data_IF_779795710660
#
_entry.id   IF_779795710660
#
_cell.length_a   1.000
_cell.length_b   1.000
_cell.length_c   1.000
_cell.angle_alpha   90.00
_cell.angle_beta   90.00
_cell.angle_gamma   90.00
#
_symmetry.space_group_name_H-M   'P 1'
#
loop_
_entity.id
_entity.type
_entity.pdbx_description
1 polymer ?
#
# COMPACT_ATOMS: atom_id res chain seq x y z
N UNK A 1 14.42 10.33 -15.58
CA UNK A 1 14.33 10.34 -14.97
C UNK A 1 14.53 9.18 -13.88
N UNK A 2 15.14 9.08 -12.83
CA UNK A 2 15.14 8.07 -11.66
C UNK A 2 14.29 7.98 -11.01
N UNK A 3 13.96 6.48 -10.35
CA UNK A 3 12.88 6.51 -9.31
C UNK A 3 13.79 5.56 -8.30
N UNK A 4 12.80 6.35 -6.79
CA UNK A 4 13.27 5.83 -6.00
C UNK A 4 12.33 5.88 -4.70
N UNK A 5 12.54 4.18 -4.54
CA UNK A 5 11.30 4.01 -3.87
C UNK A 5 11.45 4.20 -2.15
N UNK A 6 10.45 5.11 -1.52
CA UNK A 6 10.14 5.25 -0.04
C UNK A 6 9.41 4.05 0.60
N UNK A 7 10.37 3.45 1.72
CA UNK A 7 10.01 2.32 2.54
C UNK A 7 9.35 1.68 3.48
N UNK A 8 9.28 3.55 4.03
CA UNK A 8 8.66 3.55 5.05
C UNK A 8 7.27 2.89 5.81
N UNK A 9 6.50 2.62 4.57
CA UNK A 9 4.70 2.00 4.76
C UNK A 9 5.13 0.60 5.02
N UNK A 10 5.87 0.20 4.67
CA UNK A 10 6.53 -0.95 4.85
C UNK A 10 6.87 -1.15 5.90
N UNK A 11 7.54 -0.37 6.64
CA UNK A 11 8.14 -0.26 8.08
C UNK A 11 6.96 0.22 8.72
N UNK A 12 6.22 0.67 8.55
CA UNK A 12 4.42 1.23 9.33
C UNK A 12 4.00 -0.70 9.33
N UNK A 13 3.84 -1.39 8.21
CA UNK A 13 3.42 -2.78 8.35
C UNK A 13 3.86 -3.53 9.23
N UNK A 14 5.23 -3.19 8.94
CA UNK A 14 6.04 -4.20 10.17
C UNK A 14 6.02 -3.87 11.40
N UNK A 15 5.98 -2.73 11.63
CA UNK A 15 5.86 -2.74 13.03
C UNK A 15 4.37 -3.10 13.94
N UNK A 16 3.11 -2.70 13.15
CA UNK A 16 1.79 -3.13 13.49
C UNK A 16 2.08 -4.40 13.55
N UNK A 17 2.90 -5.60 12.80
CA UNK A 17 2.56 -6.75 13.15
C UNK A 17 3.48 -7.45 13.94
N UNK A 18 4.39 -6.70 14.30
CA UNK A 18 5.28 -6.78 15.48
C UNK A 18 6.37 -8.09 15.27
N UNK A 19 6.42 -8.44 14.13
CA UNK A 19 7.31 -10.29 13.72
C UNK A 19 8.36 -9.54 12.70
N UNK A 20 9.13 -8.61 12.26
CA UNK A 20 9.82 -8.20 11.36
C UNK A 20 9.11 -8.55 9.27
N UNK A 21 7.94 -8.54 9.78
CA UNK A 21 7.25 -8.57 8.67
C UNK A 21 6.57 -7.70 8.41
N UNK A 22 6.65 -6.93 7.40
CA UNK A 22 7.65 -7.02 5.93
C UNK A 22 8.95 -7.33 6.67
N UNK A 23 9.93 -8.29 6.28
CA UNK A 23 11.18 -7.67 6.45
C UNK A 23 11.82 -6.78 5.40
N UNK A 24 12.12 -5.37 5.60
CA UNK A 24 12.52 -4.23 4.92
C UNK A 24 13.70 -4.94 4.12
N UNK A 25 14.77 -5.62 4.64
CA UNK A 25 15.76 -6.43 3.93
C UNK A 25 15.24 -7.02 2.55
N UNK A 26 14.27 -7.94 2.75
CA UNK A 26 13.97 -8.63 1.47
C UNK A 26 12.79 -7.35 0.73
N UNK A 27 12.50 -6.08 1.10
CA UNK A 27 12.03 -5.44 0.33
C UNK A 27 12.58 -4.72 -0.48
N UNK A 28 13.73 -4.23 -0.11
CA UNK A 28 14.84 -3.42 -0.36
C UNK A 28 15.31 -4.16 -1.61
N UNK A 29 16.00 -5.66 -1.44
CA UNK A 29 16.53 -7.21 -2.01
C UNK A 29 15.45 -6.65 -3.70
N UNK A 30 14.36 -6.96 -3.41
CA UNK A 30 13.19 -6.85 -4.64
C UNK A 30 12.86 -5.53 -5.27
N UNK A 31 13.07 -4.44 -4.56
CA UNK A 31 13.06 -3.34 -5.32
C UNK A 31 14.01 -2.99 -6.69
N UNK A 32 15.46 -3.03 -5.89
CA UNK A 32 16.69 -3.36 -6.47
C UNK A 32 16.38 -3.63 -8.04
N UNK A 33 16.08 -5.24 -7.32
CA UNK A 33 15.85 -6.17 -8.82
C UNK A 33 14.50 -6.22 -9.84
N UNK A 34 13.93 -4.96 -9.53
CA UNK A 34 12.99 -4.48 -10.25
C UNK A 34 13.35 -3.27 -10.81
N UNK A 35 14.99 -2.99 -10.64
CA UNK A 35 15.86 -1.54 -11.63
C UNK A 35 15.18 -0.25 -10.66
N UNK A 36 14.88 -0.31 -9.55
CA UNK A 36 14.97 1.37 -8.80
C UNK A 36 16.26 2.07 -8.67
N UNK A 37 16.64 3.42 -9.12
CA UNK A 37 17.64 3.67 -8.94
C UNK A 37 18.23 4.30 -7.39
N UNK A 38 17.40 4.24 -6.39
CA UNK A 38 17.36 4.51 -4.65
C UNK A 38 16.50 3.94 -4.14
N UNK A 39 16.39 3.74 -2.83
CA UNK A 39 15.86 3.44 -1.29
C UNK A 39 15.89 4.87 -0.77
N UNK A 40 14.71 5.26 -0.50
CA UNK A 40 14.27 5.85 0.53
C UNK A 40 13.76 6.09 1.74
N UNK A 41 13.99 6.50 2.69
CA UNK A 41 13.38 6.10 4.25
C UNK A 41 13.82 7.44 4.67
N UNK A 42 12.64 7.22 5.83
CA UNK A 42 11.91 8.57 6.88
C UNK A 42 12.85 8.01 8.20
N UNK A 43 13.95 8.41 8.81
CA UNK A 43 14.49 8.19 10.22
C UNK A 43 13.23 9.74 11.41
N UNK A 44 12.41 9.49 11.63
CA UNK A 44 11.41 9.97 12.64
C UNK A 44 11.96 10.50 13.72
N UNK A 45 12.47 11.47 14.26
CA UNK A 45 12.35 12.09 16.03
C UNK A 45 11.37 10.33 16.50
N UNK A 46 9.99 10.79 16.84
CA UNK A 46 9.66 9.86 17.47
C UNK A 46 9.38 8.07 16.86
N UNK A 47 10.22 7.85 15.85
CA UNK A 47 10.60 6.50 15.27
C UNK A 47 9.24 5.91 14.80
N UNK A 48 8.37 6.58 14.27
CA UNK A 48 6.73 5.69 13.84
C UNK A 48 6.85 4.46 13.48
N UNK A 49 7.75 4.69 12.28
CA UNK A 49 8.15 3.51 11.36
C UNK A 49 9.38 3.27 11.35
N UNK A 50 10.51 3.73 10.68
CA UNK A 50 11.85 3.34 10.49
C UNK A 50 12.20 3.46 11.90
N UNK A 51 13.39 2.42 12.10
CA UNK A 51 14.25 2.68 13.42
C UNK A 51 15.41 3.05 13.28
N UNK A 52 16.21 3.25 14.58
CA UNK A 52 17.47 3.41 14.25
C UNK A 52 18.16 2.37 13.33
N UNK A 53 18.01 1.04 13.95
CA UNK A 53 18.22 -0.20 13.19
C UNK A 53 18.07 -0.38 12.29
N UNK A 54 17.04 -0.09 11.61
CA UNK A 54 16.76 -0.09 10.20
C UNK A 54 18.12 0.87 8.90
N UNK A 55 18.03 1.85 9.84
CA UNK A 55 18.73 2.89 8.90
C UNK A 55 20.32 2.14 8.79
N UNK A 56 20.95 2.13 9.92
CA UNK A 56 22.46 1.05 9.88
C UNK A 56 22.13 -0.12 9.04
N UNK A 57 21.41 -0.99 8.92
CA UNK A 57 21.10 -2.14 8.53
C UNK A 57 21.19 -1.82 6.75
N UNK A 58 20.00 -0.58 6.24
CA UNK A 58 19.55 -0.40 5.15
C UNK A 58 21.57 0.07 4.24
N UNK A 59 22.08 1.42 5.23
CA UNK A 59 23.32 1.21 4.73
C UNK A 59 24.01 0.19 4.28
N UNK A 60 24.23 -0.83 5.16
CA UNK A 60 24.78 -2.24 4.56
C UNK A 60 24.44 -2.96 2.98
N UNK A 61 23.13 -2.86 3.07
CA UNK A 61 22.49 -3.88 2.25
C UNK A 61 21.74 -3.27 0.72
N UNK A 62 21.95 -1.53 0.83
CA UNK A 62 21.60 -1.20 -0.12
C UNK A 62 22.54 -1.15 -1.30
N UNK A 63 22.41 -1.22 -2.43
CA UNK A 63 23.53 -1.59 -3.86
C UNK A 63 23.21 -0.25 -4.72
N UNK A 64 22.05 0.29 -4.80
CA UNK A 64 21.94 1.52 -5.64
C UNK A 64 22.28 2.40 -4.69
N UNK A 65 21.43 3.53 -4.34
CA UNK A 65 21.46 5.37 -3.83
C UNK A 65 20.56 4.93 -2.41
N UNK A 66 21.28 5.24 -0.72
CA UNK A 66 20.04 5.37 0.36
C UNK A 66 20.07 6.66 0.40
N UNK A 67 18.66 7.16 0.40
CA UNK A 67 18.90 8.73 1.16
C UNK A 67 17.74 8.01 2.03
N UNK A 68 18.44 8.97 3.40
CA UNK A 68 17.82 9.28 4.32
C UNK A 68 17.04 10.42 4.74
N UNK A 69 15.87 10.20 4.99
CA UNK A 69 14.63 11.36 5.26
C UNK A 69 14.87 11.83 7.01
N UNK A 70 15.11 12.67 7.35
CA UNK A 70 15.07 13.44 8.20
C UNK A 70 15.11 14.84 9.09
N UNK A 71 14.44 15.32 10.30
CA UNK A 71 13.90 16.11 10.90
C UNK A 71 15.55 17.10 11.15
N UNK A 72 15.37 18.44 10.75
CA UNK A 72 16.40 19.61 10.77
C UNK A 72 17.16 19.78 12.43
N UNK A 73 16.89 18.60 13.25
CA UNK A 73 17.71 18.83 14.35
C UNK A 73 19.06 18.06 14.77
N UNK A 74 19.79 18.54 15.70
CA UNK A 74 21.09 18.31 15.97
C UNK A 74 21.61 16.59 16.45
N UNK A 75 20.22 16.16 16.38
CA UNK A 75 20.15 14.75 16.90
C UNK A 75 20.17 13.71 15.36
N UNK A 76 19.28 14.02 14.79
CA UNK A 76 19.28 13.70 13.57
C UNK A 76 20.19 13.71 12.27
N UNK A 77 20.82 15.32 12.65
CA UNK A 77 22.25 15.48 11.52
C UNK A 77 23.07 14.57 12.53
N UNK A 78 23.85 13.94 13.46
CA UNK A 78 24.94 13.57 13.89
C UNK A 78 24.29 11.86 13.45
N UNK A 79 23.41 11.36 13.41
CA UNK A 79 22.88 10.24 13.10
C UNK A 79 23.27 9.92 11.84
N UNK A 80 23.02 10.85 10.89
CA UNK A 80 23.17 10.95 9.16
C UNK A 80 24.55 11.18 9.17
N UNK A 81 25.58 11.59 9.88
CA UNK A 81 26.85 11.27 10.01
C UNK A 81 27.38 10.47 10.57
N UNK A 82 26.88 9.21 11.47
CA UNK A 82 26.74 7.80 11.89
C UNK A 82 26.37 6.66 10.60
N UNK A 83 25.06 6.88 10.21
CA UNK A 83 24.42 6.27 9.10
C UNK A 83 25.98 6.15 7.78
N UNK A 84 26.24 7.61 7.25
CA UNK A 84 27.16 7.66 5.91
C UNK A 84 26.42 7.30 4.93
N UNK A 85 24.53 7.75 4.97
CA UNK A 85 24.08 7.74 3.45
C UNK A 85 24.51 8.15 2.29
N UNK A 86 24.03 7.96 1.64
CA UNK A 86 24.72 8.71 -0.10
C UNK A 86 24.05 9.82 -0.09
N UNK A 87 22.55 10.25 0.24
CA UNK A 87 22.04 11.46 0.50
C UNK A 87 21.35 12.07 1.94
N UNK A 88 21.37 12.93 1.84
CA UNK A 88 20.30 13.13 3.15
C UNK A 88 19.42 14.26 2.70
N UNK A 89 18.00 13.91 2.82
CA UNK A 89 16.91 14.97 2.67
C UNK A 89 16.52 15.45 3.73
N UNK A 90 16.95 16.92 4.18
CA UNK A 90 15.81 17.54 5.36
C UNK A 90 14.22 17.95 5.13
N UNK A 91 13.63 17.45 6.04
CA UNK A 91 12.01 17.51 6.09
C UNK A 91 11.83 18.37 7.22
N UNK A 92 10.32 18.77 7.50
CA UNK A 92 9.60 19.04 8.31
C UNK A 92 8.81 18.19 9.15
N UNK A 93 8.66 18.15 10.43
CA UNK A 93 8.57 17.18 11.56
C UNK A 93 7.63 17.66 12.58
N UNK A 94 7.40 18.82 13.07
CA UNK A 94 6.72 18.88 14.61
C UNK A 94 5.41 19.44 13.93
N UNK A 95 4.59 18.80 14.88
CA UNK A 95 3.21 18.97 15.07
C UNK A 95 3.18 20.45 14.91
N UNK A 96 3.81 21.49 15.17
CA UNK A 96 3.66 23.19 15.90
C UNK A 96 4.02 23.50 14.43
N UNK A 97 4.63 23.02 13.69
CA UNK A 97 5.41 23.91 11.98
C UNK A 97 4.23 23.26 11.00
N UNK A 98 3.24 22.21 11.58
CA UNK A 98 1.95 22.28 10.92
C UNK A 98 0.72 23.43 10.98
N UNK A 99 0.57 24.32 10.64
CA UNK A 99 -0.26 25.08 9.91
C UNK A 99 -0.05 24.74 8.16
N UNK A 100 -0.74 23.37 8.00
CA UNK A 100 -0.78 22.81 6.81
C UNK A 100 0.51 21.80 6.15
N UNK A 101 0.78 20.97 6.00
CA UNK A 101 1.53 20.36 4.81
C UNK A 101 2.44 20.83 4.32
N UNK A 102 3.51 21.11 4.65
CA UNK A 102 4.52 22.35 4.31
C UNK A 102 5.70 21.98 3.75
N UNK A 103 6.63 22.18 3.73
CA UNK A 103 8.20 22.47 3.04
C UNK A 103 9.17 23.05 4.36
N UNK A 104 10.28 22.39 4.27
CA UNK A 104 11.59 22.73 5.27
C UNK A 104 11.57 24.15 5.64
N UNK A 105 11.31 24.33 6.86
CA UNK A 105 11.38 25.76 7.20
C UNK A 105 13.07 25.87 7.73
N UNK A 106 13.36 26.69 6.93
CA UNK A 106 14.90 27.11 6.71
C UNK A 106 15.73 27.58 7.80
N UNK A 107 14.69 28.62 8.58
CA UNK A 107 15.02 29.18 9.78
C UNK A 107 15.17 28.98 11.01
N UNK A 108 14.63 28.06 11.42
CA UNK A 108 14.57 27.05 12.98
C UNK A 108 15.94 26.77 13.45
N UNK A 109 16.96 26.24 12.35
CA UNK A 109 18.10 25.72 12.54
C UNK A 109 19.32 26.42 12.88
N UNK A 110 20.20 26.34 14.23
CA UNK A 110 21.11 27.47 14.21
C UNK A 110 21.94 26.62 13.43
N UNK A 111 22.84 27.29 13.07
CA UNK A 111 24.60 27.29 11.89
C UNK A 111 24.08 25.99 11.08
N UNK A 112 22.64 25.97 10.58
CA UNK A 112 22.35 24.91 9.41
C UNK A 112 23.60 25.38 8.29
N UNK A 113 23.99 26.14 7.53
CA UNK A 113 24.60 26.49 6.56
C UNK A 113 26.28 25.27 7.30
N UNK A 114 26.20 25.36 8.23
CA UNK A 114 27.57 25.01 8.49
C UNK A 114 27.81 23.22 8.30
N UNK A 115 26.62 23.14 9.05
CA UNK A 115 26.17 21.58 9.42
C UNK A 115 26.10 21.38 7.67
N UNK A 116 25.35 21.70 7.02
CA UNK A 116 25.33 21.21 5.66
C UNK A 116 26.80 20.96 4.75
N UNK A 117 27.25 22.13 5.12
CA UNK A 117 28.67 21.58 4.64
C UNK A 117 29.59 20.14 4.91
N UNK A 118 29.84 20.52 6.44
CA UNK A 118 30.35 19.09 7.23
C UNK A 118 29.51 18.03 6.67
N UNK A 119 28.27 17.76 6.48
CA UNK A 119 27.75 16.56 5.40
C UNK A 119 28.38 16.10 4.26
N UNK A 120 28.36 17.69 3.52
CA UNK A 120 29.33 17.63 2.30
C UNK A 120 30.55 17.14 2.49
N UNK A 121 31.26 17.54 3.01
CA UNK A 121 32.80 17.25 3.63
C UNK A 121 32.62 15.60 3.87
N UNK A 122 31.91 14.76 4.27
CA UNK A 122 31.81 13.71 4.44
C UNK A 122 31.39 12.86 3.40
N UNK A 123 31.19 13.48 2.20
CA UNK A 123 30.87 13.05 0.79
C UNK A 123 29.07 12.48 0.78
N UNK A 124 28.53 13.39 1.55
CA UNK A 124 26.90 12.89 1.67
C UNK A 124 26.25 13.92 0.94
N UNK A 125 25.22 13.66 -0.24
CA UNK A 125 24.94 14.95 -0.94
C UNK A 125 23.81 15.31 0.16
N UNK A 126 23.11 16.61 -0.56
CA UNK A 126 22.51 17.35 0.71
C UNK A 126 21.12 17.98 -0.26
N UNK A 127 19.97 17.32 0.44
CA UNK A 127 18.21 18.01 -0.05
C UNK A 127 17.70 18.74 0.41
N UNK A 128 17.08 19.59 0.07
CA UNK A 128 15.86 20.51 1.00
C UNK A 128 14.30 19.77 0.47
N UNK A 129 13.68 19.07 1.34
CA UNK A 129 11.94 19.23 1.11
C UNK A 129 11.28 20.70 1.11
N UNK A 130 10.87 21.05 0.04
CA UNK A 130 10.68 22.44 -0.26
C UNK A 130 9.58 22.61 -1.00
N UNK A 131 8.33 23.77 -0.37
CA UNK A 131 6.96 24.06 -1.31
C UNK A 131 7.58 24.34 -2.98
N UNK A 132 6.51 24.22 -3.77
CA UNK A 132 6.57 24.62 -5.08
C UNK A 132 7.06 26.02 -5.41
N UNK A 133 8.02 26.64 -4.81
CA UNK A 133 8.12 28.20 -4.91
C UNK A 133 9.44 28.44 -5.07
N UNK A 134 9.71 29.88 -5.74
CA UNK A 134 11.26 30.30 -6.57
C UNK A 134 11.75 30.83 -5.08
N UNK A 135 11.17 31.65 -3.84
CA UNK A 135 11.72 31.71 -2.72
C UNK A 135 12.27 30.61 -2.13
N UNK A 136 12.02 29.46 -1.80
CA UNK A 136 12.17 28.35 -1.04
C UNK A 136 13.61 27.58 -1.65
N UNK A 137 13.69 27.60 -3.52
CA UNK A 137 14.86 27.53 -3.91
C UNK A 137 16.28 28.50 -3.57
N UNK A 138 15.72 29.64 -3.58
CA UNK A 138 16.70 30.71 -2.61
C UNK A 138 17.17 30.45 -2.03
N UNK A 139 16.43 30.08 -0.80
CA UNK A 139 16.82 29.81 0.10
C UNK A 139 17.95 28.53 0.51
N UNK A 140 17.61 27.51 -0.50
CA UNK A 140 17.99 25.95 -0.26
C UNK A 140 19.52 26.32 -1.00
N UNK A 141 19.75 27.47 -1.94
CA UNK A 141 20.72 27.61 -2.64
C UNK A 141 21.96 28.36 -1.33
N UNK A 142 21.23 29.35 -0.44
CA UNK A 142 21.70 29.98 -0.02
C UNK A 142 22.25 29.37 1.49
N UNK A 143 22.16 28.61 1.91
CA UNK A 143 22.50 27.15 2.62
C UNK A 143 23.34 26.47 2.10
N UNK A 144 23.29 26.14 0.52
CA UNK A 144 24.31 25.55 0.12
C UNK A 144 24.18 24.17 0.09
N UNK A 145 22.88 23.73 -0.16
CA UNK A 145 22.01 22.51 -0.91
C UNK A 145 22.57 21.86 -2.23
N UNK A 146 22.45 20.78 -2.19
CA UNK A 146 22.86 20.32 -3.58
C UNK A 146 21.65 19.82 -4.30
N UNK A 147 20.53 19.74 -3.80
CA UNK A 147 19.63 19.02 -4.38
C UNK A 147 18.24 20.17 -3.52
N UNK A 148 16.71 20.03 -4.26
CA UNK A 148 15.70 20.15 -4.10
C UNK A 148 14.37 19.71 -3.73
N UNK A 149 13.56 18.82 -3.13
CA UNK A 149 12.43 17.66 -3.36
C UNK A 149 11.48 18.83 -3.22
N UNK A 150 10.67 18.61 -4.30
CA UNK A 150 9.19 19.96 -4.48
C UNK A 150 8.06 19.08 -4.11
N UNK A 151 7.54 19.66 -3.19
CA UNK A 151 6.75 19.02 -2.55
C UNK A 151 5.71 18.93 -3.69
N UNK A 152 4.94 17.86 -3.96
CA UNK A 152 3.77 17.60 -4.61
C UNK A 152 2.61 17.35 -4.63
N UNK A 153 2.24 17.37 -3.16
CA UNK A 153 1.15 16.79 -2.34
C UNK A 153 -0.06 17.57 -2.96
N UNK A 154 -0.03 19.14 -3.01
CA UNK A 154 -1.00 19.70 -3.59
C UNK A 154 -1.31 19.97 -4.78
N UNK A 155 -0.20 19.23 -5.65
CA UNK A 155 -0.48 18.60 -6.96
C UNK A 155 -1.32 16.84 -7.16
N UNK A 156 -1.02 16.57 -6.48
CA UNK A 156 -1.38 15.42 -5.75
C UNK A 156 -2.90 14.88 -5.46
N UNK A 157 -3.38 15.81 -4.66
CA UNK A 157 -4.57 15.64 -3.88
C UNK A 157 -5.12 16.60 -4.93
N UNK A 158 -5.16 17.11 -6.36
CA UNK A 158 -6.14 17.33 -7.21
C UNK A 158 -6.70 16.41 -8.17
N UNK A 159 -7.91 16.52 -8.17
CA UNK A 159 -8.58 15.55 -9.34
C UNK A 159 -7.70 15.55 -10.77
N UNK A 160 -7.21 14.40 -10.74
CA UNK A 160 -6.82 14.57 -12.33
C UNK A 160 -7.04 15.00 -13.69
N UNK A 161 -6.03 15.85 -14.32
CA UNK A 161 -6.57 16.42 -15.46
C UNK A 161 -7.46 18.16 -15.28
N UNK A 162 -7.89 18.29 -14.04
CA UNK A 162 -8.86 19.08 -13.70
C UNK A 162 -7.97 20.45 -13.74
N UNK A 163 -8.34 21.76 -14.01
CA UNK A 163 -7.84 22.84 -14.35
C UNK A 163 -6.65 23.57 -12.69
N UNK A 164 -7.36 22.96 -11.97
CA UNK A 164 -6.66 23.12 -10.48
C UNK A 164 -5.33 22.26 -11.01
N UNK A 165 -5.06 21.03 -11.33
CA UNK A 165 -3.76 20.11 -11.74
C UNK A 165 -3.03 20.49 -12.35
N UNK A 166 -3.54 21.41 -13.34
CA UNK A 166 -2.77 22.05 -14.30
C UNK A 166 -1.61 23.10 -14.15
N UNK A 167 -2.93 23.99 -13.04
CA UNK A 167 -2.36 25.08 -12.44
C UNK A 167 -0.73 24.48 -11.30
N UNK A 168 -1.21 23.74 -10.69
CA UNK A 168 -0.28 22.97 -9.51
C UNK A 168 1.11 22.45 -10.67
N UNK A 169 0.64 21.67 -11.79
CA UNK A 169 1.65 21.14 -12.34
C UNK A 169 2.91 22.45 -13.85
N UNK A 170 1.53 23.41 -14.09
CA UNK A 170 2.55 24.10 -14.59
C UNK A 170 3.87 24.73 -13.23
N UNK A 171 2.81 25.31 -11.97
CA UNK A 171 3.86 26.05 -10.81
C UNK A 171 5.17 24.85 -10.78
N UNK A 172 4.67 23.87 -11.06
CA UNK A 172 5.89 22.62 -10.58
C UNK A 172 6.93 22.71 -11.75
N UNK A 173 6.80 23.02 -12.91
CA UNK A 173 7.42 22.75 -14.30
C UNK A 173 8.56 24.26 -14.04
N UNK A 174 7.99 25.21 -13.23
CA UNK A 174 8.30 26.81 -13.59
C UNK A 174 9.54 26.55 -12.39
N UNK A 175 9.47 26.18 -11.57
CA UNK A 175 10.16 25.71 -10.04
C UNK A 175 11.52 25.12 -10.33
N UNK A 176 10.68 23.68 -10.97
CA UNK A 176 12.34 22.71 -11.56
C UNK A 176 13.08 23.46 -12.19
N UNK A 177 12.78 24.49 -13.27
CA UNK A 177 13.85 25.39 -14.52
C UNK A 177 14.45 25.81 -13.26
N UNK A 178 13.80 26.63 -12.46
CA UNK A 178 14.49 27.71 -11.79
C UNK A 178 15.08 27.23 -10.78
N UNK A 179 14.79 25.84 -10.17
CA UNK A 179 16.05 25.47 -9.19
C UNK A 179 17.30 25.05 -10.33
N UNK A 180 16.88 24.23 -11.73
CA UNK A 180 18.19 23.95 -12.39
C UNK A 180 19.03 25.23 -13.10
N UNK A 181 18.60 25.95 -13.05
CA UNK A 181 19.33 27.69 -13.38
C UNK A 181 20.18 27.62 -12.59
N UNK A 182 19.52 27.66 -11.21
CA UNK A 182 20.38 28.29 -9.79
C UNK A 182 21.38 27.34 -9.32
N UNK A 183 21.64 26.28 -9.91
CA UNK A 183 22.66 24.75 -9.75
C UNK A 183 22.21 24.19 -9.26
N UNK A 184 21.56 23.66 -8.61
CA UNK A 184 20.62 22.48 -8.27
C UNK A 184 19.77 21.42 -8.72
N UNK A 185 20.14 20.59 -8.20
CA UNK A 185 19.43 19.09 -9.29
C UNK A 185 17.89 19.14 -8.33
N UNK A 186 17.23 18.67 -9.42
CA UNK A 186 15.14 18.74 -8.70
C UNK A 186 14.98 17.30 -8.60
N UNK A 187 14.22 17.31 -7.62
CA UNK A 187 13.74 15.71 -7.24
C UNK A 187 12.21 16.13 -7.10
N UNK A 188 10.93 15.13 -6.70
CA UNK A 188 10.09 15.21 -6.63
C UNK A 188 9.61 14.21 -5.98
N UNK A 189 8.05 13.69 -5.03
CA UNK A 189 7.82 12.63 -5.47
C UNK A 189 6.33 12.52 -4.36
N UNK A 190 5.99 13.03 -3.55
CA UNK A 190 5.35 13.17 -2.23
C UNK A 190 4.21 13.39 -2.89
N UNK A 191 3.29 12.01 -2.50
CA UNK A 191 1.60 12.05 -3.03
C UNK A 191 1.71 11.17 -4.59
N UNK A 192 2.77 11.25 -5.22
CA UNK A 192 2.29 10.85 -6.61
C UNK A 192 2.04 8.86 -6.87
N UNK A 193 1.47 8.88 -7.09
CA UNK A 193 1.34 7.55 -7.65
C UNK A 193 0.94 7.06 -9.30
N UNK A 194 0.50 5.51 -9.37
CA UNK A 194 0.39 5.00 -10.93
C UNK A 194 0.01 6.33 -11.77
N UNK A 195 -1.16 6.83 -11.22
CA UNK A 195 -2.50 7.48 -12.29
C UNK A 195 -1.53 9.24 -12.98
N UNK A 196 -1.26 10.23 -11.68
CA UNK A 196 -0.70 11.58 -11.73
C UNK A 196 0.85 11.16 -11.99
N UNK A 197 1.87 10.27 -11.62
CA UNK A 197 2.97 10.29 -11.95
C UNK A 197 3.55 10.50 -13.43
N UNK A 198 2.66 9.91 -14.29
CA UNK A 198 3.01 10.00 -15.68
C UNK A 198 3.22 11.56 -16.05
N UNK A 199 2.76 12.79 -15.74
CA UNK A 199 2.36 14.22 -15.75
C UNK A 199 3.35 14.66 -14.83
N UNK A 200 4.45 14.38 -14.07
CA UNK A 200 5.71 14.07 -13.59
C UNK A 200 6.45 14.18 -14.20
N UNK A 201 7.08 12.88 -14.63
CA UNK A 201 7.70 12.07 -15.39
C UNK A 201 8.23 13.34 -16.68
N UNK A 202 7.06 14.27 -17.23
CA UNK A 202 7.17 14.24 -18.72
C UNK A 202 7.88 16.38 -18.14
N UNK A 203 7.72 16.03 -16.71
CA UNK A 203 8.37 17.49 -16.63
C UNK A 203 10.23 17.61 -16.54
N UNK A 204 10.63 18.13 -17.37
CA UNK A 204 11.94 18.76 -17.98
C UNK A 204 12.48 19.21 -16.18
N UNK A 205 13.37 19.20 -16.17
CA UNK A 205 14.64 18.87 -14.97
C UNK A 205 14.33 18.86 -13.63
N UNK A 206 13.15 17.75 -13.59
CA UNK A 206 12.97 16.77 -12.34
C UNK A 206 13.92 15.42 -12.82
N UNK A 207 15.53 15.29 -12.18
CA UNK A 207 15.75 14.56 -12.22
C UNK A 207 15.70 12.97 -11.63
N UNK A 208 14.64 12.69 -10.82
CA UNK A 208 14.69 11.74 -9.50
C UNK A 208 13.22 11.75 -9.17
N UNK A 209 12.27 11.01 -8.97
CA UNK A 209 10.94 10.92 -8.27
C UNK A 209 11.10 9.66 -7.22
N UNK A 210 10.86 10.48 -5.70
CA UNK A 210 10.96 9.05 -4.73
C UNK A 210 9.31 9.05 -4.72
N UNK A 211 8.73 7.41 -4.68
CA UNK A 211 7.17 7.17 -4.22
C UNK A 211 7.07 5.91 -3.18
N UNK A 212 6.48 6.50 -2.00
CA UNK A 212 6.43 5.42 -1.00
C UNK A 212 5.02 4.44 -0.92
N UNK A 213 3.94 5.66 -0.62
CA UNK A 213 2.34 4.88 -0.39
C UNK A 213 1.85 4.10 -1.91
N UNK A 214 1.52 4.22 -2.80
CA UNK A 214 1.16 4.02 -3.75
C UNK A 214 1.88 2.64 -4.29
N UNK A 215 3.24 1.99 -3.88
CA UNK A 215 4.32 1.13 -4.36
C UNK A 215 3.54 -0.28 -3.56
N UNK A 216 3.07 -0.05 -2.26
CA UNK A 216 2.78 -0.69 -1.12
C UNK A 216 1.81 -1.48 -1.37
N UNK A 217 0.55 -0.96 -2.32
CA UNK A 217 -0.47 -1.73 -2.81
C UNK A 217 -0.63 -2.54 -3.94
N UNK A 218 0.65 -2.64 -4.47
CA UNK A 218 1.46 -3.39 -5.93
C UNK A 218 0.45 -4.80 -5.72
N UNK A 219 0.91 -5.79 -4.72
CA UNK A 219 0.82 -7.47 -4.57
C UNK A 219 -1.07 -7.43 -4.84
N UNK A 220 -1.79 -6.67 -4.20
CA UNK A 220 -3.13 -6.83 -4.26
C UNK A 220 -3.56 -6.71 -5.52
N UNK A 221 -3.06 -5.14 -6.31
CA UNK A 221 -3.71 -4.86 -7.05
C UNK A 221 -3.09 -6.13 -8.34
N UNK A 222 -2.10 -6.51 -8.43
CA UNK A 222 -1.28 -7.23 -9.52
C UNK A 222 -2.16 -8.85 -9.83
N UNK A 223 -2.32 -8.96 -8.76
CA UNK A 223 -3.33 -10.37 -8.41
C UNK A 223 -4.83 -10.00 -9.30
N UNK A 224 -5.35 -8.81 -8.88
CA UNK A 224 -6.50 -8.22 -9.35
C UNK A 224 -6.54 -8.56 -10.67
N UNK A 225 -5.04 -7.36 -11.72
CA UNK A 225 -5.11 -7.34 -12.50
C UNK A 225 -5.16 -8.35 -13.62
N UNK A 226 -4.46 -8.93 -12.99
CA UNK A 226 -4.05 -10.52 -14.06
C UNK A 226 -4.96 -11.24 -14.47
N UNK A 227 -5.37 -11.16 -12.83
CA UNK A 227 -7.35 -12.08 -13.36
C UNK A 227 -7.92 -11.51 -14.63
N UNK A 228 -8.37 -10.17 -14.33
CA UNK A 228 -9.01 -9.09 -15.50
C UNK A 228 -8.73 -9.33 -16.85
N UNK A 229 -7.07 -9.20 -16.86
CA UNK A 229 -6.71 -9.00 -17.96
C UNK A 229 -6.76 -10.35 -18.60
N UNK A 230 -6.76 -11.37 -17.97
CA UNK A 230 -7.15 -12.43 -18.87
C UNK A 230 -8.42 -12.59 -19.54
N UNK A 231 -9.34 -11.99 -18.70
CA UNK A 231 -10.57 -12.11 -19.85
C UNK A 231 -11.08 -10.78 -20.65
N UNK A 232 -9.98 -9.98 -21.09
CA UNK A 232 -9.93 -8.75 -22.05
C UNK A 232 -10.53 -7.68 -21.39
N UNK A 233 -10.55 -7.50 -20.33
CA UNK A 233 -11.80 -6.61 -19.15
C UNK A 233 -10.03 -5.40 -19.11
N UNK A 234 -10.20 -4.28 -19.32
CA UNK A 234 -9.40 -3.29 -18.72
C UNK A 234 -9.98 -3.10 -17.84
N UNK A 235 -9.49 -3.28 -16.40
CA UNK A 235 -10.16 -2.38 -15.28
C UNK A 235 -9.26 -0.78 -15.53
N UNK A 236 -10.50 -0.03 -15.23
CA UNK A 236 -10.99 1.45 -15.22
C UNK A 236 -9.97 1.57 -14.07
N UNK A 237 -9.59 2.37 -14.65
CA UNK A 237 -8.06 3.85 -13.62
C UNK A 237 -8.72 3.76 -11.72
N UNK A 238 -7.97 3.60 -10.92
CA UNK A 238 -8.46 3.52 -9.41
C UNK A 238 -8.81 5.46 -9.35
N UNK A 239 -9.68 5.69 -8.85
CA UNK A 239 -10.17 7.08 -9.19
C UNK A 239 -8.83 8.24 -7.68
N UNK A 240 -9.11 9.03 -8.75
CA UNK A 240 -7.65 10.75 -8.52
C UNK A 240 -8.34 11.11 -6.75
N UNK A 241 -8.85 10.39 -6.22
CA UNK A 241 -8.75 11.11 -4.50
C UNK A 241 -8.61 10.02 -3.55
N UNK A 242 -7.74 10.85 -2.29
CA UNK A 242 -7.30 10.38 -1.00
C UNK A 242 -8.96 9.28 -1.29
N UNK A 243 -8.28 8.16 -0.92
CA UNK A 243 -9.67 7.23 -0.78
C UNK A 243 -10.36 7.34 0.68
N UNK A 244 -12.01 7.96 0.63
CA UNK A 244 -12.14 8.10 2.35
C UNK A 244 -12.08 7.00 3.33
N UNK A 245 -11.44 7.17 4.45
CA UNK A 245 -11.28 5.91 5.49
C UNK A 245 -12.70 5.15 5.37
N UNK A 246 -12.96 4.23 4.77
CA UNK A 246 -14.22 3.41 4.85
C UNK A 246 -14.39 2.37 6.36
N UNK A 247 -14.74 2.89 7.12
CA UNK A 247 -15.09 2.15 8.89
C UNK A 247 -15.89 0.91 8.27
N UNK A 248 -15.37 -0.32 8.80
CA UNK A 248 -15.34 -1.72 8.28
C UNK A 248 -16.98 -2.18 9.51
N UNK A 249 -17.61 -1.45 9.47
CA UNK A 249 -18.45 -1.38 10.41
C UNK A 249 -19.82 -2.61 9.84
N UNK A 250 -19.58 -3.56 9.54
CA UNK A 250 -21.15 -4.13 8.42
C UNK A 250 -20.73 -4.97 9.30
N UNK A 251 -22.06 -6.00 9.39
CA UNK A 251 -22.32 -7.51 10.58
C UNK A 251 -21.50 -8.66 9.77
N UNK A 252 -21.16 -8.26 8.29
CA UNK A 252 -20.85 -9.31 7.38
C UNK A 252 -20.00 -8.54 6.06
N UNK A 253 -19.22 -9.42 5.85
CA UNK A 253 -18.50 -9.79 4.19
C UNK A 253 -18.59 -8.91 3.43
N UNK A 254 -20.78 -9.39 3.23
CA UNK A 254 -21.33 -8.68 2.42
C UNK A 254 -21.17 -7.72 2.53
N UNK A 255 -21.82 -6.75 3.75
CA UNK A 255 -21.99 -5.74 4.12
C UNK A 255 -20.91 -5.06 3.76
N UNK A 256 -19.45 -5.03 4.72
CA UNK A 256 -18.47 -4.51 4.18
C UNK A 256 -17.91 -4.34 2.64
N UNK A 257 -18.00 -5.38 2.13
CA UNK A 257 -17.84 -5.60 0.64
C UNK A 257 -18.66 -4.59 -0.81
N UNK A 258 -20.08 -4.49 -0.17
CA UNK A 258 -20.94 -3.69 -0.66
C UNK A 258 -20.69 -2.52 -0.20
N UNK A 259 -20.60 -1.77 1.03
CA UNK A 259 -20.39 -0.61 2.13
C UNK A 259 -19.11 0.25 1.05
N UNK A 260 -17.98 -0.67 1.21
CA UNK A 260 -16.75 -0.37 0.55
C UNK A 260 -17.45 0.21 -0.87
N UNK A 261 -17.90 -0.70 -2.06
CA UNK A 261 -18.06 -0.69 -3.56
C UNK A 261 -18.48 0.16 -3.60
N UNK A 262 -19.81 0.80 -2.77
CA UNK A 262 -20.85 1.78 -2.86
C UNK A 262 -20.07 2.98 -2.60
N UNK A 263 -19.78 3.09 -1.41
CA UNK A 263 -18.84 4.71 -1.22
C UNK A 263 -17.86 4.92 -2.05
N UNK A 264 -17.25 3.61 -3.16
CA UNK A 264 -16.71 4.37 -3.82
C UNK A 264 -17.33 4.61 -5.16
N UNK A 265 -18.05 3.94 -5.95
CA UNK A 265 -19.31 3.99 -6.33
C UNK A 265 -19.53 5.71 -6.72
N UNK A 266 -20.38 5.85 -5.63
CA UNK A 266 -20.89 7.49 -5.53
C UNK A 266 -19.87 8.25 -5.17
N UNK A 267 -18.70 8.06 -5.02
CA UNK A 267 -17.34 9.10 -5.19
C UNK A 267 -16.87 8.99 -6.94
N UNK A 268 -17.32 7.79 -7.06
CA UNK A 268 -16.54 8.23 -8.80
C UNK A 268 -17.95 8.51 -9.64
N UNK A 269 -18.81 8.08 -9.75
CA UNK A 269 -20.14 8.35 -10.69
C UNK A 269 -20.80 9.41 -10.41
N UNK A 270 -20.26 10.72 -9.84
CA UNK A 270 -19.98 12.07 -10.13
C UNK A 270 -19.88 12.29 -11.62
N UNK A 271 -18.61 11.42 -12.11
CA UNK A 271 -18.03 11.80 -13.52
C UNK A 271 -17.66 10.87 -14.93
N UNK A 272 -18.54 9.62 -14.84
CA UNK A 272 -18.53 8.91 -15.57
C UNK A 272 -20.06 8.53 -15.64
N UNK A 273 -20.63 7.93 -17.31
CA UNK A 273 -21.58 7.69 -17.30
C UNK A 273 -22.05 6.30 -17.36
N UNK A 274 -21.39 5.44 -17.16
CA UNK A 274 -21.72 4.39 -16.90
C UNK A 274 -20.33 3.39 -16.57
N UNK A 275 -20.14 3.47 -15.02
CA UNK A 275 -18.99 2.80 -13.97
C UNK A 275 -19.50 1.35 -13.26
N UNK A 276 -18.47 0.67 -13.14
CA UNK A 276 -18.73 -0.40 -12.31
C UNK A 276 -17.32 -0.25 -11.01
N UNK A 277 -17.82 -0.25 -10.28
CA UNK A 277 -16.94 -0.73 -9.14
C UNK A 277 -17.04 -2.12 -8.38
N UNK A 278 -15.97 -2.35 -7.65
CA UNK A 278 -15.38 -3.48 -6.80
C UNK A 278 -14.83 -3.05 -6.15
N UNK A 279 -14.73 -3.88 -4.81
CA UNK A 279 -14.32 -4.38 -3.40
C UNK A 279 -14.36 -5.44 -3.01
N UNK A 280 -13.37 -6.45 -2.61
CA UNK A 280 -13.69 -7.27 -1.50
C UNK A 280 -13.60 -7.07 0.12
N UNK A 281 -14.04 -8.04 0.61
CA UNK A 281 -13.94 -8.53 1.74
C UNK A 281 -13.26 -10.53 1.98
N UNK A 282 -13.03 -10.40 3.31
CA UNK A 282 -12.62 -12.03 3.49
C UNK A 282 -12.11 -12.24 4.82
N UNK A 283 -12.99 -13.26 4.98
CA UNK A 283 -13.05 -14.06 6.41
C UNK A 283 -12.63 -15.15 6.01
N UNK A 284 -12.04 -16.06 7.66
CA UNK A 284 -11.95 -17.55 7.96
C UNK A 284 -13.68 -17.81 8.85
N UNK A 285 -14.13 -18.75 8.29
CA UNK A 285 -15.21 -19.19 9.09
C UNK A 285 -14.64 -20.77 9.92
N UNK A 286 -15.06 -20.98 10.82
CA UNK A 286 -14.99 -21.88 11.74
C UNK A 286 -16.12 -22.78 12.38
N UNK A 287 -16.61 -23.90 11.87
CA UNK A 287 -18.24 -24.30 12.16
C UNK A 287 -18.22 -24.65 13.60
N UNK A 288 -16.97 -25.43 14.12
CA UNK A 288 -17.18 -24.83 15.65
C UNK A 288 -17.50 -23.80 16.51
N UNK A 289 -16.70 -22.72 15.79
CA UNK A 289 -17.14 -21.36 16.27
C UNK A 289 -18.15 -20.83 16.17
N UNK A 290 -19.46 -21.40 15.07
CA UNK A 290 -20.52 -20.47 15.07
C UNK A 290 -20.18 -19.79 13.49
N UNK A 291 -19.06 -19.96 12.76
CA UNK A 291 -18.70 -19.09 11.64
C UNK A 291 -17.42 -18.31 12.12
N UNK A 292 -17.35 -18.19 13.29
CA UNK A 292 -16.07 -17.12 13.91
C UNK A 292 -14.84 -17.39 13.28
N UNK A 293 -13.81 -16.82 13.25
CA UNK A 293 -13.89 -15.20 13.36
C UNK A 293 -14.60 -14.46 12.19
N UNK A 294 -14.81 -14.93 11.16
CA UNK A 294 -15.81 -14.50 9.98
C UNK A 294 -15.19 -12.98 9.87
N UNK A 295 -16.53 -12.27 9.63
CA UNK A 295 -15.85 -10.46 9.54
C UNK A 295 -14.99 -9.96 10.12
N UNK A 296 -14.89 -10.55 11.24
CA UNK A 296 -14.00 -10.25 12.51
C UNK A 296 -12.55 -10.56 12.29
N UNK A 297 -12.35 -11.51 11.39
CA UNK A 297 -11.07 -11.91 10.90
C UNK A 297 -9.88 -11.22 11.35
N UNK A 298 -9.61 -9.47 10.71
CA UNK A 298 -8.71 -9.09 10.82
C UNK A 298 -8.30 -8.53 12.33
N UNK A 299 -9.85 -8.64 13.42
CA UNK A 299 -9.95 -7.82 14.98
C UNK A 299 -10.02 -9.01 15.71
N UNK A 300 -10.24 -10.39 15.37
CA UNK A 300 -10.73 -11.22 16.27
C UNK A 300 -10.28 -11.10 18.02
N UNK A 301 -9.29 -11.14 18.09
CA UNK A 301 -8.64 -11.41 19.22
C UNK A 301 -8.81 -9.85 20.36
N UNK A 302 -9.23 -8.78 19.00
CA UNK A 302 -9.41 -7.35 20.09
C UNK A 302 -10.62 -6.92 20.40
N UNK A 303 -11.75 -8.26 19.14
CA UNK A 303 -13.01 -8.06 20.03
C UNK A 303 -13.28 -8.81 20.70
N UNK A 304 -12.61 -10.26 21.08
CA UNK A 304 -12.60 -11.46 22.35
C UNK A 304 -12.22 -10.49 23.57
N UNK A 305 -10.92 -10.34 23.46
CA UNK A 305 -10.11 -9.34 24.58
C UNK A 305 -10.83 -7.93 25.49
N UNK A 306 -11.17 -7.21 24.09
CA UNK A 306 -11.35 -5.54 24.26
C UNK A 306 -10.37 -4.95 24.46
N UNK A 307 -8.77 -5.08 23.61
CA UNK A 307 -7.85 -4.80 23.71
C UNK A 307 -7.45 -4.21 22.41
N UNK A 308 -7.69 -2.71 22.29
CA UNK A 308 -7.64 -1.82 20.56
C UNK A 308 -6.15 -2.47 20.12
N UNK A 309 -5.32 -2.66 20.57
CA UNK A 309 -3.87 -3.17 20.50
C UNK A 309 -3.66 -4.10 19.66
N UNK A 310 -4.96 -5.42 19.93
CA UNK A 310 -4.75 -6.86 19.40
C UNK A 310 -5.59 -6.69 17.90
N UNK A 311 -5.73 -5.57 17.44
CA UNK A 311 -6.77 -5.53 15.86
C UNK A 311 -5.58 -6.05 14.80
N UNK A 312 -5.82 -6.26 14.10
CA UNK A 312 -5.10 -6.46 13.04
C UNK A 312 -3.96 -7.47 13.36
N UNK A 313 -3.72 -8.11 14.58
CA UNK A 313 -2.58 -9.15 15.27
C UNK A 313 -2.97 -10.52 14.53
N UNK A 314 -2.81 -11.26 13.81
CA UNK A 314 -2.66 -12.55 13.60
C UNK A 314 -2.64 -13.31 14.29
N UNK A 315 -1.84 -12.98 15.08
CA UNK A 315 -1.06 -14.07 16.24
C UNK A 315 -1.78 -14.13 17.08
N UNK A 316 -2.31 -13.06 17.77
CA UNK A 316 -2.91 -12.75 18.87
C UNK A 316 -4.09 -13.56 18.13
N UNK A 317 -5.06 -13.17 17.24
CA UNK A 317 -6.23 -13.72 16.73
C UNK A 317 -6.05 -15.72 16.22
N UNK A 318 -5.61 -15.96 16.00
CA UNK A 318 -4.57 -17.32 15.68
C UNK A 318 -4.85 -18.31 17.19
N UNK A 319 -4.02 -16.96 17.83
CA UNK A 319 -3.91 -18.09 19.31
C UNK A 319 -5.76 -18.10 19.98
N UNK A 320 -6.33 -16.91 19.68
CA UNK A 320 -8.15 -16.39 20.06
C UNK A 320 -8.78 -17.77 19.64
N UNK A 321 -8.20 -18.40 17.98
CA UNK A 321 -9.35 -19.30 17.33
C UNK A 321 -8.71 -20.58 17.84
N UNK A 322 -7.21 -21.04 18.24
CA UNK A 322 -7.02 -22.23 18.77
C UNK A 322 -7.54 -22.55 20.14
N UNK A 323 -7.44 -21.34 20.99
CA UNK A 323 -7.96 -21.14 22.62
C UNK A 323 -9.50 -22.01 22.58
N UNK A 324 -10.04 -20.74 21.49
CA UNK A 324 -11.81 -21.13 21.46
C UNK A 324 -12.25 -22.44 20.96
N UNK A 325 -11.41 -22.85 20.00
CA UNK A 325 -11.49 -24.57 19.67
C UNK A 325 -11.07 -25.00 20.79
N UNK A 326 -10.35 -24.93 21.47
CA UNK A 326 -9.79 -26.19 22.63
C UNK A 326 -9.99 -27.78 21.81
N UNK A 327 -10.63 -28.55 22.87
CA UNK A 327 -10.41 -29.82 22.23
C UNK A 327 -11.40 -30.10 21.15
N UNK A 328 -12.12 -29.32 20.55
CA UNK A 328 -13.13 -29.56 19.27
C UNK A 328 -12.44 -30.37 18.14
N UNK A 329 -13.19 -31.61 18.37
CA UNK A 329 -13.27 -32.39 17.41
C UNK A 329 -14.06 -32.19 15.59
N UNK A 330 -14.58 -30.83 15.58
CA UNK A 330 -15.01 -30.36 14.46
C UNK A 330 -13.74 -29.33 14.21
N UNK A 331 -13.30 -29.45 13.12
CA UNK A 331 -12.06 -28.63 12.72
C UNK A 331 -12.37 -27.59 11.08
N UNK A 332 -13.94 -28.23 10.49
CA UNK A 332 -14.24 -27.87 9.41
C UNK A 332 -14.30 -26.30 9.41
N UNK A 333 -13.09 -25.64 8.22
CA UNK A 333 -13.32 -23.60 8.51
C UNK A 333 -13.43 -24.04 6.64
N UNK A 334 -13.61 -23.07 6.43
CA UNK A 334 -13.25 -22.45 4.69
C UNK A 334 -12.99 -20.87 5.12
N UNK A 335 -11.68 -20.32 4.09
CA UNK A 335 -11.52 -19.43 3.74
C UNK A 335 -13.13 -18.93 2.43
N UNK A 336 -13.43 -17.19 2.97
CA UNK A 336 -14.34 -17.03 2.25
C UNK A 336 -13.99 -15.47 1.54
N UNK A 337 -13.79 -15.36 0.52
CA UNK A 337 -13.76 -13.71 -0.01
C UNK A 337 -14.90 -13.54 -0.27
N UNK A 338 -15.53 -12.25 -0.29
CA UNK A 338 -16.83 -11.39 -1.05
C UNK A 338 -16.06 -11.01 -1.86
N UNK A 339 -16.93 -10.35 -2.73
CA UNK A 339 -16.53 -9.49 -3.81
C UNK A 339 -17.66 -8.42 -4.13
N UNK A 340 -17.76 -7.24 -3.37
CA UNK A 340 -19.09 -6.23 -4.06
C UNK A 340 -18.88 -5.70 -4.97
N UNK A 341 -19.87 -5.55 -5.87
CA UNK A 341 -19.99 -4.72 -7.20
C UNK A 341 -21.33 -4.25 -7.16
N UNK A 342 -20.96 -2.50 -7.43
CA UNK A 342 -21.73 -1.08 -7.37
C UNK A 342 -21.62 -0.48 -8.96
N UNK A 343 -22.64 -0.65 -9.51
CA UNK A 343 -22.46 0.24 -10.64
C UNK A 343 -23.64 0.59 -11.58
N UNK A 344 -24.13 1.19 -12.34
CA UNK A 344 -25.18 1.92 -12.99
C UNK A 344 -24.97 1.85 -14.49
N UNK A 345 -25.56 1.12 -15.23
CA UNK A 345 -25.37 0.84 -16.19
C UNK A 345 -26.60 0.72 -17.55
N UNK A 346 -26.27 1.31 -18.63
CA UNK A 346 -27.16 1.20 -19.53
C UNK A 346 -27.20 -0.16 -20.75
N UNK A 347 -28.12 -1.34 -20.26
CA UNK A 347 -27.83 -2.50 -21.42
C UNK A 347 -28.98 -2.01 -22.12
N UNK A 348 -29.02 -2.99 -23.55
CA UNK A 348 -29.21 -3.42 -24.44
C UNK A 348 -30.44 -4.78 -24.04
N UNK A 349 -30.39 -4.96 -22.77
CA UNK A 349 -30.88 -6.28 -22.56
C UNK A 349 -31.98 -5.75 -21.42
N UNK A 350 -32.34 -4.57 -21.13
CA UNK A 350 -33.16 -4.07 -20.57
C UNK A 350 -32.63 -3.64 -18.92
N UNK A 351 -32.04 -4.30 -18.65
CA UNK A 351 -31.09 -3.38 -17.12
C UNK A 351 -30.67 -2.31 -17.53
N UNK A 352 -32.20 -1.32 -17.36
CA UNK A 352 -32.03 -0.14 -16.83
C UNK A 352 -31.80 0.49 -15.27
N UNK A 353 -30.88 0.72 -15.08
CA UNK A 353 -30.31 1.29 -13.44
C UNK A 353 -28.99 1.13 -12.44
N UNK A 354 -28.94 1.28 -11.61
CA UNK A 354 -28.14 1.33 -10.27
C UNK A 354 -28.24 -0.27 -9.88
N UNK A 355 -27.32 -0.59 -9.59
CA UNK A 355 -27.40 -2.28 -9.08
C UNK A 355 -26.23 -2.50 -7.93
N UNK A 356 -26.51 -3.20 -7.43
CA UNK A 356 -25.42 -3.66 -6.04
C UNK A 356 -25.72 -5.25 -5.94
N UNK A 357 -24.49 -5.96 -6.30
CA UNK A 357 -24.19 -7.32 -5.92
C UNK A 357 -23.12 -7.55 -5.63
N UNK A 358 -23.09 -9.14 -5.26
CA UNK A 358 -21.65 -9.37 -4.42
C UNK A 358 -21.40 -11.12 -5.20
N UNK A 359 -20.47 -11.44 -4.84
CA UNK A 359 -19.67 -13.01 -5.66
C UNK A 359 -19.11 -13.40 -4.55
N UNK A 360 -18.51 -14.36 -4.36
CA UNK A 360 -18.00 -15.00 -3.48
C UNK A 360 -17.33 -16.11 -4.12
N UNK A 361 -15.88 -16.44 -3.33
CA UNK A 361 -14.99 -17.52 -3.72
C UNK A 361 -14.44 -17.97 -1.94
N UNK A 362 -15.10 -19.45 -2.44
CA UNK A 362 -14.83 -20.35 -0.81
C UNK A 362 -13.41 -21.28 -0.95
N UNK A 363 -12.75 -21.21 0.13
CA UNK A 363 -11.44 -22.72 -0.13
C UNK A 363 -11.90 -23.25 1.17
N UNK A 364 -12.67 -24.95 1.20
CA UNK A 364 -12.78 -25.25 2.44
C UNK A 364 -11.56 -25.90 2.66
N UNK A 365 -11.45 -26.07 4.18
CA UNK A 365 -10.33 -26.70 4.65
C UNK A 365 -11.31 -26.96 6.16
N UNK A 366 -9.56 -27.78 6.75
CA UNK A 366 -9.91 -27.44 8.10
C UNK A 366 -8.78 -26.68 8.88
N UNK A 367 -8.69 -26.65 10.49
CA UNK A 367 -7.80 -26.00 11.44
C UNK A 367 -7.29 -27.00 11.32
N UNK A 368 -5.78 -26.79 11.61
CA UNK A 368 -4.36 -27.68 12.31
C UNK A 368 -4.77 -27.35 13.97
N UNK A 369 -3.92 -28.63 14.54
CA UNK A 369 -4.51 -28.35 15.94
C UNK A 369 -3.26 -27.16 16.60
N UNK A 370 -2.42 -26.82 15.81
CA UNK A 370 -0.69 -26.03 16.37
C UNK A 370 -0.71 -25.12 14.83
N UNK A 371 -0.39 -23.91 14.97
CA UNK A 371 0.16 -23.25 14.04
C UNK A 371 1.49 -24.30 13.13
N UNK A 372 1.73 -24.29 12.14
CA UNK A 372 2.86 -24.76 10.91
C UNK A 372 3.51 -24.02 10.12
N UNK A 373 4.41 -24.40 9.61
CA UNK A 373 5.03 -23.32 8.53
C UNK A 373 5.75 -21.86 8.49
N UNK A 374 6.42 -21.85 7.73
CA UNK A 374 7.49 -20.52 8.33
C UNK A 374 6.65 -18.81 7.80
N UNK A 375 5.32 -18.97 6.77
CA UNK A 375 4.89 -17.84 6.49
C UNK A 375 3.43 -16.99 7.21
N UNK A 376 3.78 -16.05 7.83
CA UNK A 376 2.84 -16.09 8.78
C UNK A 376 1.86 -14.40 8.54
N UNK A 377 0.94 -15.12 7.34
CA UNK A 377 -0.12 -14.28 6.64
C UNK A 377 -2.03 -14.47 7.06
N UNK A 378 -1.97 -13.63 8.64
CA UNK A 378 -3.79 -13.71 8.26
C UNK A 378 -3.37 -15.61 9.44
N UNK A 379 -4.48 -15.81 8.81
CA UNK A 379 -4.64 -17.42 9.45
C UNK A 379 -3.99 -18.93 8.61
N UNK A 380 -3.55 -18.46 7.45
CA UNK A 380 -2.47 -19.25 6.97
C UNK A 380 -2.18 -20.78 7.61
N UNK A 381 -1.14 -20.66 8.52
CA UNK A 381 -0.52 -21.15 9.31
C UNK A 381 -1.12 -22.35 10.75
N UNK A 382 -2.89 -21.74 10.32
CA UNK A 382 -3.39 -23.07 10.95
C UNK A 382 -4.62 -23.52 9.97
N UNK A 383 -4.75 -23.34 8.58
CA UNK A 383 -5.59 -23.42 7.55
C UNK A 383 -5.11 -24.44 6.72
N UNK A 384 -5.73 -25.55 6.91
CA UNK A 384 -5.19 -26.69 6.05
C UNK A 384 -6.39 -26.24 4.85
N UNK A 385 -6.13 -26.55 3.32
CA UNK A 385 -6.68 -26.23 2.52
C UNK A 385 -7.36 -27.91 2.40
N UNK A 386 -8.79 -27.96 1.87
CA UNK A 386 -8.69 -29.69 1.07
C UNK A 386 -8.05 -29.60 -0.29
N UNK A 387 -7.27 -30.88 -0.25
CA UNK A 387 -6.75 -31.08 -1.32
C UNK A 387 -7.64 -30.88 -2.98
N UNK A 388 -7.58 -30.17 -4.31
CA UNK A 388 -8.58 -30.37 -5.45
C UNK A 388 -7.55 -30.65 -6.22
N UNK A 389 -7.65 -31.57 -7.12
CA UNK A 389 -7.50 -32.47 -7.98
C UNK A 389 -8.47 -31.92 -9.51
N UNK A 390 -8.04 -30.70 -10.35
CA UNK A 390 -8.83 -30.48 -11.35
C UNK A 390 -8.68 -31.04 -12.43
N UNK A 391 -8.77 -32.34 -12.47
CA UNK A 391 -8.60 -32.96 -13.41
C UNK A 391 -10.18 -33.55 -13.27
N UNK A 392 -10.22 -34.43 -12.29
CA UNK A 392 -10.71 -35.56 -12.22
C UNK A 392 -12.37 -35.42 -11.02
N UNK A 393 -12.83 -34.04 -10.59
CA UNK A 393 -13.79 -33.27 -10.22
C UNK A 393 -14.20 -34.77 -8.77
N UNK A 394 -13.18 -35.07 -7.79
CA UNK A 394 -13.14 -35.73 -7.06
C UNK A 394 -12.26 -35.42 -6.12
N UNK A 395 -12.72 -35.17 -4.48
CA UNK A 395 -11.93 -34.77 -3.32
C UNK A 395 -11.13 -35.76 -3.03
N UNK A 396 -9.71 -35.20 -3.11
CA UNK A 396 -8.14 -36.04 -2.78
C UNK A 396 -8.50 -35.89 -1.27
N UNK A 397 -7.93 -36.95 -0.17
CA UNK A 397 -7.80 -36.87 1.15
C UNK A 397 -6.96 -35.96 1.56
N UNK A 398 -7.58 -35.15 2.48
CA UNK A 398 -6.81 -34.03 3.13
C UNK A 398 -5.26 -33.05 2.42
N UNK A 399 -5.26 -32.33 1.89
CA UNK A 399 -4.12 -31.75 1.08
C UNK A 399 -2.65 -32.08 1.97
N UNK A 400 -2.13 -33.14 1.53
CA UNK A 400 -1.00 -33.24 2.35
C UNK A 400 -0.63 -33.56 3.84
N UNK A 401 -1.79 -32.93 4.41
CA UNK A 401 -1.62 -32.52 5.62
C UNK A 401 -0.64 -31.07 5.58
N UNK A 402 -0.84 -30.15 5.01
CA UNK A 402 0.08 -28.98 4.90
C UNK A 402 -0.94 -27.90 5.14
N UNK A 403 -0.22 -26.56 5.75
CA UNK A 403 -1.13 -25.77 5.94
C UNK A 403 -0.67 -24.49 5.01
N UNK A 404 -2.05 -23.79 4.51
CA UNK A 404 -1.17 -22.42 3.39
C UNK A 404 0.03 -21.64 3.44
N UNK A 405 0.24 -21.80 5.04
CA UNK A 405 2.08 -21.44 5.53
C UNK A 405 2.82 -22.25 4.59
N UNK A 406 2.86 -23.72 4.60
CA UNK A 406 4.18 -24.75 4.32
C UNK A 406 3.71 -24.21 2.75
N UNK A 407 2.54 -24.04 1.99
CA UNK A 407 2.59 -24.29 0.50
C UNK A 407 3.39 -23.12 0.00
N UNK A 408 4.04 -23.11 -1.31
CA UNK A 408 4.35 -22.12 -1.89
C UNK A 408 3.36 -21.20 -2.66
N UNK A 409 4.14 -20.09 -2.99
CA UNK A 409 2.94 -19.06 -3.60
C UNK A 409 2.33 -19.85 -5.06
N UNK A 410 2.80 -20.55 -5.87
CA UNK A 410 2.41 -20.75 -6.87
C UNK A 410 1.40 -21.56 -6.77
N UNK A 411 1.65 -22.59 -5.59
CA UNK A 411 -0.13 -23.88 -5.20
C UNK A 411 -0.96 -23.19 -4.50
N UNK A 412 -0.46 -21.63 -3.55
CA UNK A 412 -2.14 -21.32 -2.94
C UNK A 412 -2.58 -20.19 -4.05
N UNK A 413 -1.95 -19.76 -4.97
CA UNK A 413 -2.14 -19.17 -5.86
C UNK A 413 -3.50 -19.77 -7.17
N UNK A 414 -3.21 -21.56 -7.14
CA UNK A 414 -4.11 -22.29 -7.51
C UNK A 414 -5.16 -22.79 -6.64
N UNK A 415 -5.19 -22.36 -5.50
CA UNK A 415 -6.24 -22.51 -4.25
C UNK A 415 -6.43 -21.13 -3.76
N UNK A 416 -7.03 -20.08 -4.72
CA UNK A 416 -7.04 -18.66 -3.92
C UNK A 416 -8.35 -18.30 -4.06
N UNK A 417 -9.35 -18.25 -3.18
CA UNK A 417 -10.99 -17.87 -2.37
C UNK A 417 -10.85 -16.65 -3.32
N UNK A 418 -9.52 -15.53 -3.23
CA UNK A 418 -10.01 -14.31 -3.36
C UNK A 418 -9.80 -14.72 -5.30
N UNK A 419 -9.33 -15.02 -5.87
CA UNK A 419 -9.10 -15.62 -7.34
C UNK A 419 -10.86 -16.07 -7.70
N UNK A 420 -10.86 -16.76 -6.98
CA UNK A 420 -12.70 -17.44 -7.33
C UNK A 420 -13.42 -16.38 -7.50
N UNK A 421 -13.35 -15.68 -6.38
CA UNK A 421 -14.62 -14.63 -6.31
C UNK A 421 -14.73 -13.51 -7.34
N UNK A 422 -13.19 -12.85 -7.84
CA UNK A 422 -12.98 -12.11 -8.79
C UNK A 422 -13.45 -12.75 -10.07
N UNK A 423 -12.89 -14.35 -10.61
CA UNK A 423 -13.31 -14.89 -11.73
C UNK A 423 -14.91 -14.97 -12.06
N UNK A 424 -15.90 -15.18 -10.79
CA UNK A 424 -17.35 -15.12 -10.89
C UNK A 424 -17.42 -13.49 -11.36
N UNK A 425 -17.18 -12.55 -10.20
CA UNK A 425 -17.21 -11.31 -10.24
C UNK A 425 -17.15 -10.86 -12.23
N UNK A 426 -16.21 -11.42 -12.58
CA UNK A 426 -15.64 -11.22 -13.93
C UNK A 426 -16.97 -11.68 -14.96
N UNK A 427 -17.25 -13.26 -14.26
CA UNK A 427 -18.33 -13.37 -15.49
C UNK A 427 -19.37 -12.87 -15.08
N UNK A 428 -19.88 -12.23 -14.09
CA UNK A 428 -20.98 -11.67 -13.78
C UNK A 428 -20.69 -10.64 -14.37
N UNK A 429 -19.66 -9.10 -14.51
CA UNK A 429 -19.86 -8.33 -15.40
C UNK A 429 -19.78 -8.40 -17.09
N UNK A 430 -18.98 -9.39 -17.21
CA UNK A 430 -19.36 -9.57 -18.87
C UNK A 430 -20.97 -10.00 -19.48
N UNK A 431 -21.74 -11.12 -18.17
CA UNK A 431 -22.92 -11.42 -18.61
C UNK A 431 -23.99 -10.20 -18.71
N UNK A 432 -23.46 -9.19 -18.05
CA UNK A 432 -24.20 -7.38 -17.54
C UNK A 432 -24.00 -7.19 -18.62
N UNK A 433 -22.52 -6.60 -19.51
CA UNK A 433 -21.86 -5.82 -20.63
C UNK A 433 -22.63 -6.67 -21.74
N UNK A 434 -22.55 -7.84 -22.24
CA UNK A 434 -22.92 -8.96 -23.11
C UNK A 434 -24.41 -9.07 -23.30
N UNK A 435 -25.26 -8.65 -22.15
CA UNK A 435 -26.48 -8.83 -22.50
C UNK A 435 -26.99 -10.34 -22.65
N UNK A 436 -26.11 -11.44 -22.48
CA UNK A 436 -26.54 -12.48 -22.71
C UNK A 436 -26.59 -13.14 -20.69
N UNK A 437 -27.62 -13.53 -20.32
CA UNK A 437 -27.80 -14.08 -19.07
C UNK A 437 -27.88 -15.54 -19.48
N UNK A 438 -26.77 -15.98 -19.16
CA UNK A 438 -27.21 -17.52 -19.23
C UNK A 438 -27.19 -18.17 -17.98
N UNK A 439 -28.28 -18.47 -18.21
CA UNK A 439 -28.46 -19.50 -17.14
C UNK A 439 -28.02 -20.59 -16.37
#
# INVERSE_FOLDING_TARGET
MRLAVNIDHFATIRNVRGENQPNLVHVVQLAEQFGVDGIVCHLREDRRHIKDADVFTLRQIVQTRLNLEVAATDEMYNIALKVMPDSVTFVPEKREELTTEGGLVFGSVKDFSSKILRLKEAGITVSAFINVEKNEVEKAVSHGFDFVELHTGGFSACKLYSHKQKVELKQIKEVALYGRESGLGVVAGHGLNYFNASLIRDVDHIEEVSIGHAIVNVGKWKEVQAIFNQHGIALAKETNSLMPDIEETELTLEGNAIKKARTMFYHCHSEEKDVIVFSDDSGLEIEALSLAPGVMSARYAMEVEGDPTLSHNSQANIKTVLKKMGGSKNRKARFRTVVGLVGYMKSKAGINGYFETTTEGIVKGNIAEYARGEKNFGYDPIFIPASFDISNSCMLNQGEGRSFAEMSLEEKNKLSHRRIAFEKAIRLINSLVSGKIRD
#
